data_IF_854671269030
#
_entry.id   IF_854671269030
#
_cell.length_a   1.000
_cell.length_b   1.000
_cell.length_c   1.000
_cell.angle_alpha   90.00
_cell.angle_beta   90.00
_cell.angle_gamma   90.00
#
_symmetry.space_group_name_H-M   'P 1'
#
loop_
_entity.id
_entity.type
_entity.pdbx_description
1 polymer ?
#
# COMPACT_ATOMS: atom_id res chain seq x y z
N UNK A 1 -7.43 34.86 -13.57
CA UNK A 1 -8.70 34.26 -14.61
C UNK A 1 -9.06 33.25 -13.73
N UNK A 2 -10.48 33.33 -13.55
CA UNK A 2 -11.26 32.34 -11.57
C UNK A 2 -11.02 30.76 -11.89
N UNK A 3 -11.16 30.23 -11.69
CA UNK A 3 -11.10 28.90 -11.77
C UNK A 3 -12.35 28.32 -12.16
N UNK A 4 -13.35 28.77 -12.14
CA UNK A 4 -14.53 28.31 -13.11
C UNK A 4 -14.48 29.12 -14.45
N UNK A 5 -13.80 29.84 -14.40
CA UNK A 5 -13.35 29.89 -16.29
C UNK A 5 -12.31 29.04 -16.73
N UNK A 6 -11.43 29.02 -15.93
CA UNK A 6 -10.70 27.77 -16.56
C UNK A 6 -11.42 26.34 -16.98
N UNK A 7 -12.45 25.86 -15.99
CA UNK A 7 -13.47 25.01 -16.49
C UNK A 7 -14.20 25.01 -17.48
N UNK A 8 -15.07 26.31 -17.89
CA UNK A 8 -15.57 26.48 -18.75
C UNK A 8 -14.90 26.63 -20.12
N UNK A 9 -13.71 27.23 -20.10
CA UNK A 9 -12.76 27.11 -21.37
C UNK A 9 -12.45 25.93 -22.00
N UNK A 10 -11.84 24.80 -20.62
CA UNK A 10 -11.38 23.58 -21.18
C UNK A 10 -12.61 22.82 -21.59
N UNK A 11 -13.74 23.00 -20.89
CA UNK A 11 -14.89 22.24 -21.69
C UNK A 11 -14.95 22.58 -23.11
N UNK A 12 -14.94 23.94 -23.31
CA UNK A 12 -15.29 24.21 -24.42
C UNK A 12 -13.95 23.43 -25.44
N UNK A 13 -12.70 23.92 -25.45
CA UNK A 13 -11.62 23.38 -25.94
C UNK A 13 -11.29 21.83 -26.12
N UNK A 14 -11.95 21.20 -25.05
CA UNK A 14 -12.49 19.35 -25.49
C UNK A 14 -13.34 19.20 -26.23
N UNK A 15 -14.79 20.24 -26.27
CA UNK A 15 -15.58 19.38 -27.15
C UNK A 15 -15.05 19.75 -28.57
N UNK A 16 -14.21 20.97 -28.87
CA UNK A 16 -14.02 21.39 -29.95
C UNK A 16 -12.93 20.13 -30.52
N UNK A 17 -12.12 19.62 -29.77
CA UNK A 17 -11.29 18.51 -30.52
C UNK A 17 -12.24 17.14 -29.87
N UNK A 18 -13.36 16.54 -29.91
CA UNK A 18 -13.65 15.80 -30.17
C UNK A 18 -14.49 15.94 -31.46
N UNK A 19 -14.89 16.93 -32.16
CA UNK A 19 -15.28 17.52 -32.92
C UNK A 19 -14.21 17.42 -34.46
N UNK A 20 -13.20 17.85 -34.28
CA UNK A 20 -11.57 17.51 -34.58
C UNK A 20 -10.65 16.34 -34.71
N UNK A 21 -11.43 15.37 -33.71
CA UNK A 21 -10.53 14.14 -33.81
C UNK A 21 -9.15 14.44 -33.19
N UNK A 22 -8.98 15.64 -32.36
CA UNK A 22 -7.55 15.94 -31.89
C UNK A 22 -6.89 16.67 -32.73
N UNK A 23 -6.84 16.62 -34.25
CA UNK A 23 -6.08 16.52 -35.25
C UNK A 23 -4.86 18.06 -34.81
N UNK A 24 -5.60 18.96 -34.30
CA UNK A 24 -4.60 20.43 -34.10
C UNK A 24 -3.89 20.16 -33.05
N UNK A 25 -2.76 21.08 -32.98
CA UNK A 25 -1.97 20.67 -31.74
C UNK A 25 -1.80 21.82 -30.92
N UNK A 26 -2.94 22.71 -31.70
CA UNK A 26 -2.88 24.07 -31.16
C UNK A 26 -4.55 23.81 -29.93
N UNK A 27 -5.14 22.50 -30.31
CA UNK A 27 -6.51 22.34 -29.32
C UNK A 27 -5.91 21.75 -27.98
N UNK A 28 -4.89 20.57 -27.85
CA UNK A 28 -3.89 20.50 -27.18
C UNK A 28 -3.56 21.11 -25.83
N UNK A 29 -2.54 22.46 -26.44
CA UNK A 29 -1.83 23.58 -25.95
C UNK A 29 -2.83 24.46 -25.92
N UNK A 30 -4.06 24.76 -26.34
CA UNK A 30 -5.07 25.52 -25.43
C UNK A 30 -5.54 24.79 -24.08
N UNK A 31 -5.76 23.48 -24.61
CA UNK A 31 -5.93 22.27 -23.40
C UNK A 31 -5.37 22.43 -21.86
N UNK A 32 -4.05 22.00 -22.64
CA UNK A 32 -3.03 22.14 -21.23
C UNK A 32 -2.90 23.29 -20.25
N UNK A 33 -2.93 24.49 -21.14
CA UNK A 33 -3.10 25.95 -20.99
C UNK A 33 -4.32 26.52 -19.85
N UNK A 34 -5.41 25.51 -20.26
CA UNK A 34 -6.75 25.37 -18.87
C UNK A 34 -6.35 24.97 -17.62
N UNK A 35 -5.12 24.06 -17.81
CA UNK A 35 -4.77 23.51 -16.01
C UNK A 35 -5.79 22.80 -15.94
N UNK A 36 -6.89 21.90 -15.87
CA UNK A 36 -7.58 21.24 -15.63
C UNK A 36 -7.62 19.65 -16.09
N UNK A 37 -7.29 19.01 -14.79
CA UNK A 37 -6.96 17.79 -14.88
C UNK A 37 -7.71 16.66 -15.94
N UNK A 38 -8.90 17.10 -15.21
CA UNK A 38 -9.94 15.66 -15.45
C UNK A 38 -10.27 16.05 -17.43
N UNK A 39 -10.21 17.34 -17.89
CA UNK A 39 -10.41 17.19 -19.09
C UNK A 39 -8.97 16.95 -20.46
N UNK A 40 -8.27 17.80 -19.56
CA UNK A 40 -6.82 16.83 -20.23
C UNK A 40 -7.00 15.05 -19.90
N UNK A 41 -7.26 14.57 -19.20
CA UNK A 41 -7.24 13.07 -18.87
C UNK A 41 -8.55 12.51 -20.57
N UNK A 42 -9.83 13.24 -19.90
CA UNK A 42 -10.79 12.81 -21.33
C UNK A 42 -10.29 13.17 -22.39
N UNK A 43 -9.49 14.14 -22.73
CA UNK A 43 -9.02 14.60 -24.30
C UNK A 43 -7.79 13.06 -24.62
N UNK A 44 -7.35 12.92 -23.51
CA UNK A 44 -6.08 11.46 -23.94
C UNK A 44 -6.52 10.28 -23.69
N UNK A 45 -8.10 10.66 -23.39
CA UNK A 45 -8.64 9.01 -23.46
C UNK A 45 -9.68 9.13 -24.69
N UNK A 46 -10.34 10.20 -25.39
CA UNK A 46 -11.49 10.19 -25.97
C UNK A 46 -11.03 10.99 -27.77
N UNK A 47 -10.03 11.46 -27.72
CA UNK A 47 -9.16 11.99 -28.90
C UNK A 47 -8.36 11.45 -30.22
N UNK A 48 -8.75 11.17 -31.23
CA UNK A 48 -7.69 9.86 -31.72
C UNK A 48 -6.30 10.59 -32.01
N UNK A 49 -5.73 11.72 -32.16
CA UNK A 49 -4.75 12.14 -32.38
C UNK A 49 -4.22 13.24 -31.74
N UNK A 50 -4.26 12.47 -29.88
CA UNK A 50 -3.97 13.12 -28.73
C UNK A 50 -2.31 12.82 -28.72
N UNK A 51 -1.77 14.19 -28.55
CA UNK A 51 -0.32 13.90 -27.89
C UNK A 51 0.14 13.77 -26.46
N UNK A 52 -0.34 12.79 -26.29
CA UNK A 52 0.37 12.21 -25.05
C UNK A 52 1.57 12.81 -24.36
N UNK A 53 2.66 12.36 -25.11
CA UNK A 53 3.89 12.90 -25.09
C UNK A 53 3.85 14.01 -24.22
N UNK A 54 3.23 15.33 -24.95
CA UNK A 54 3.58 16.78 -24.37
C UNK A 54 2.22 16.92 -23.06
N UNK A 55 1.69 16.12 -22.89
CA UNK A 55 0.42 16.34 -22.21
C UNK A 55 0.91 15.41 -20.46
N UNK A 56 1.77 14.32 -20.94
CA UNK A 56 2.58 13.99 -19.98
C UNK A 56 3.66 14.86 -19.43
N UNK A 57 4.35 15.29 -20.05
CA UNK A 57 5.58 16.31 -19.99
C UNK A 57 5.08 17.32 -19.06
N UNK A 58 3.74 18.22 -19.37
CA UNK A 58 3.01 18.94 -18.66
C UNK A 58 2.50 18.82 -17.09
N UNK A 59 2.00 17.65 -17.14
CA UNK A 59 1.68 16.31 -15.80
C UNK A 59 3.00 16.78 -14.98
N UNK A 60 4.03 15.93 -15.25
CA UNK A 60 5.30 15.86 -14.88
C UNK A 60 6.02 17.57 -14.14
N UNK A 61 5.72 18.63 -15.36
CA UNK A 61 6.35 19.52 -14.90
C UNK A 61 5.14 20.58 -13.95
N UNK A 62 4.32 19.95 -13.59
CA UNK A 62 3.23 20.59 -12.83
C UNK A 62 2.98 19.65 -11.30
N UNK A 63 4.01 19.03 -11.20
CA UNK A 63 3.54 17.75 -10.15
C UNK A 63 2.20 17.11 -9.68
N UNK A 64 1.33 17.20 -10.98
CA UNK A 64 0.36 16.61 -11.17
C UNK A 64 0.38 15.42 -11.19
N UNK A 65 0.50 14.65 -10.08
CA UNK A 65 0.38 13.15 -9.69
C UNK A 65 -1.07 12.54 -10.15
N UNK A 66 -1.61 12.95 -9.92
CA UNK A 66 -3.04 12.34 -10.01
C UNK A 66 -3.33 12.80 -11.28
N UNK A 67 -3.34 13.72 -11.94
CA UNK A 67 -3.22 14.06 -13.69
C UNK A 67 -2.56 12.19 -14.12
N UNK A 68 -1.14 12.40 -14.20
CA UNK A 68 -0.29 10.91 -14.29
C UNK A 68 -0.78 9.41 -14.08
N UNK A 69 -0.98 9.66 -12.92
CA UNK A 69 -2.28 8.22 -12.71
C UNK A 69 -3.05 8.12 -13.61
N UNK A 70 -4.12 8.97 -13.57
CA UNK A 70 -5.31 8.28 -14.67
C UNK A 70 -4.94 8.60 -15.85
N UNK A 71 -3.82 9.06 -16.47
CA UNK A 71 -3.33 8.77 -17.42
C UNK A 71 -3.14 7.52 -18.01
N UNK A 72 -2.03 7.06 -16.85
CA UNK A 72 -1.49 5.61 -17.00
C UNK A 72 -2.88 4.69 -17.32
N UNK A 73 -3.98 4.90 -16.42
CA UNK A 73 -5.14 4.08 -16.59
C UNK A 73 -5.85 4.15 -17.85
N UNK A 74 -6.14 5.14 -18.59
CA UNK A 74 -7.16 5.87 -19.29
C UNK A 74 -6.41 5.61 -20.43
N UNK A 75 -5.69 6.35 -20.82
CA UNK A 75 -4.85 6.85 -22.33
C UNK A 75 -4.12 5.46 -22.67
N UNK A 76 -4.37 5.19 -24.71
CA UNK A 76 -4.14 4.05 -25.12
C UNK A 76 -2.62 4.28 -25.46
N UNK A 77 -2.02 5.23 -25.30
CA UNK A 77 -0.64 5.33 -25.85
C UNK A 77 0.18 5.83 -24.85
N UNK A 78 -0.54 5.38 -23.51
CA UNK A 78 0.73 6.08 -22.33
C UNK A 78 2.11 5.51 -22.39
N UNK A 79 2.87 6.41 -22.21
CA UNK A 79 4.25 5.46 -22.16
C UNK A 79 4.72 5.32 -20.27
N UNK A 80 4.30 3.73 -20.18
CA UNK A 80 4.67 3.35 -18.86
C UNK A 80 5.76 3.50 -18.43
N UNK A 81 6.70 3.07 -18.98
CA UNK A 81 8.45 3.14 -18.60
C UNK A 81 8.62 4.71 -17.68
N UNK A 82 8.13 5.78 -18.91
CA UNK A 82 8.52 7.24 -17.88
C UNK A 82 7.23 7.53 -16.99
N UNK A 83 6.40 6.87 -17.29
CA UNK A 83 4.94 6.89 -16.05
C UNK A 83 5.62 6.89 -14.96
N UNK A 84 5.98 4.76 -15.06
CA UNK A 84 6.73 4.45 -13.78
C UNK A 84 7.82 5.36 -12.86
N UNK A 85 8.86 5.65 -13.86
CA UNK A 85 9.84 6.18 -13.20
C UNK A 85 9.81 7.66 -12.97
N UNK A 86 8.64 8.40 -13.12
CA UNK A 86 8.56 9.78 -12.61
C UNK A 86 7.49 9.45 -11.10
N UNK A 87 6.82 8.35 -11.72
CA UNK A 87 5.79 8.16 -9.87
C UNK A 87 6.36 7.46 -8.92
N UNK A 88 7.72 7.11 -9.04
CA UNK A 88 8.80 6.48 -7.92
C UNK A 88 9.61 7.41 -7.64
N UNK A 89 9.44 8.65 -8.41
CA UNK A 89 10.51 9.90 -7.78
C UNK A 89 9.39 10.85 -6.97
N UNK A 90 8.44 10.77 -7.13
CA UNK A 90 7.57 12.12 -6.53
C UNK A 90 6.99 11.29 -4.99
N UNK A 91 8.09 9.96 -4.67
CA UNK A 91 7.76 9.71 -3.04
C UNK A 91 6.45 9.69 -2.48
N UNK A 92 5.62 9.56 -3.37
CA UNK A 92 4.13 8.73 -3.14
C UNK A 92 3.35 7.76 -2.88
N UNK A 93 3.94 6.89 -1.80
CA UNK A 93 3.69 5.69 -1.53
C UNK A 93 2.27 4.90 -1.64
N UNK A 94 1.67 5.63 -1.54
CA UNK A 94 -0.30 5.45 -1.83
C UNK A 94 -0.29 5.34 -3.47
N UNK A 95 0.69 6.50 -4.24
CA UNK A 95 0.15 6.26 -5.78
C UNK A 95 1.13 5.62 -6.40
N UNK A 96 2.03 5.15 -5.59
CA UNK A 96 3.12 3.70 -6.31
C UNK A 96 2.01 2.59 -5.98
N UNK A 97 1.79 2.31 -4.93
CA UNK A 97 0.69 1.01 -4.94
C UNK A 97 -0.24 1.30 -6.02
N UNK A 98 -1.45 2.30 -6.21
CA UNK A 98 -2.37 2.39 -6.96
C UNK A 98 -1.79 2.43 -8.55
N UNK A 99 -1.03 2.79 -8.50
CA UNK A 99 -0.27 2.69 -9.87
C UNK A 99 0.16 1.02 -10.36
N UNK A 100 0.63 0.43 -9.22
CA UNK A 100 0.53 -1.09 -9.43
C UNK A 100 -0.41 -2.04 -9.80
N UNK A 101 -1.53 -1.62 -9.27
CA UNK A 101 -2.60 -1.72 -8.98
C UNK A 101 -3.67 -2.06 -9.87
N UNK A 102 -4.03 -0.48 -11.23
CA UNK A 102 -4.35 -0.34 -11.92
C UNK A 102 -3.54 0.02 -13.17
N UNK A 103 -2.30 -0.15 -13.50
CA UNK A 103 -1.67 0.64 -14.84
C UNK A 103 -1.72 -0.65 -15.26
N UNK A 104 -2.01 -0.41 -16.66
CA UNK A 104 -1.38 -2.12 -17.82
C UNK A 104 -0.60 -2.77 -17.71
N UNK A 105 0.96 -1.85 -17.49
CA UNK A 105 1.86 -2.16 -17.48
C UNK A 105 2.35 -1.62 -16.14
N UNK A 106 3.46 -2.19 -14.97
CA UNK A 106 4.41 -1.84 -14.14
C UNK A 106 5.07 -2.73 -13.79
N UNK A 107 5.89 -2.03 -13.30
CA UNK A 107 7.22 -2.64 -12.83
C UNK A 107 7.22 -2.80 -11.37
N UNK A 108 6.54 -4.25 -10.88
CA UNK A 108 5.97 -4.62 -9.79
C UNK A 108 7.40 -4.63 -8.48
N UNK A 109 8.95 -5.13 -9.45
CA UNK A 109 10.03 -4.91 -8.51
C UNK A 109 10.50 -3.93 -7.73
N UNK A 110 10.58 -2.80 -8.91
CA UNK A 110 10.80 -1.47 -8.71
C UNK A 110 9.86 -0.41 -7.86
N UNK A 111 8.80 -1.02 -7.86
CA UNK A 111 7.30 -0.25 -7.07
C UNK A 111 7.61 -0.77 -5.71
N UNK A 112 7.72 -2.31 -5.27
CA UNK A 112 7.82 -3.14 -3.92
C UNK A 112 9.22 -2.31 -3.55
N UNK A 113 10.34 -2.14 -3.67
CA UNK A 113 12.00 -1.61 -3.83
C UNK A 113 11.39 -0.31 -3.56
N UNK A 114 10.85 0.75 -3.84
CA UNK A 114 10.42 1.99 -3.43
C UNK A 114 10.00 2.12 -2.59
N UNK A 115 8.80 1.07 -2.50
CA UNK A 115 7.37 1.24 -1.04
C UNK A 115 8.17 0.73 0.20
N UNK A 116 9.44 0.01 0.37
CA UNK A 116 10.09 -0.52 1.36
C UNK A 116 11.32 0.51 1.43
N UNK A 117 11.85 1.52 0.27
CA UNK A 117 12.70 2.34 0.92
C UNK A 117 12.15 3.65 1.47
N UNK A 118 11.01 3.73 1.38
CA UNK A 118 9.75 4.38 1.92
C UNK A 118 9.19 4.25 2.98
N UNK A 119 9.49 2.97 3.49
CA UNK A 119 9.46 2.04 4.51
C UNK A 119 7.66 2.10 5.04
N UNK A 120 7.00 2.42 3.64
CA UNK A 120 5.52 2.43 3.90
C UNK A 120 4.60 0.94 4.44
N UNK A 121 4.58 0.36 5.46
CA UNK A 121 4.39 -0.97 5.83
C UNK A 121 2.71 -1.60 5.27
N UNK A 122 2.25 -0.13 5.38
CA UNK A 122 0.45 -0.11 4.69
C UNK A 122 0.71 -0.35 3.04
N UNK A 123 1.21 0.06 2.41
CA UNK A 123 1.48 -0.04 0.91
C UNK A 123 2.24 -1.24 0.52
N UNK A 124 2.85 -1.61 1.10
CA UNK A 124 3.63 -3.23 1.21
C UNK A 124 2.36 -4.69 1.44
N UNK A 125 2.04 -3.92 2.43
CA UNK A 125 0.65 -5.10 2.88
C UNK A 125 0.03 -5.45 1.63
N UNK A 126 -0.33 -4.03 1.28
CA UNK A 126 -1.77 -3.96 0.55
C UNK A 126 -0.97 -4.58 -1.10
N UNK A 127 -0.07 -4.07 -1.46
CA UNK A 127 0.62 -4.76 -2.66
C UNK A 127 0.56 -6.26 -2.64
N UNK A 128 1.07 -7.13 -1.63
CA UNK A 128 1.03 -7.90 -1.37
C UNK A 128 -0.07 -9.19 -1.65
N UNK A 129 -1.60 -8.25 -1.75
CA UNK A 129 -2.94 -9.08 -1.99
C UNK A 129 -3.36 -8.48 -3.01
N UNK A 130 -3.35 -7.36 -3.57
CA UNK A 130 -3.82 -6.60 -4.84
C UNK A 130 -2.73 -6.11 -5.70
N UNK A 131 -2.01 -6.50 -6.22
CA UNK A 131 -0.91 -7.16 -7.27
C UNK A 131 -0.80 -7.99 -7.80
N UNK A 132 -0.53 -8.25 -9.22
CA UNK A 132 -0.47 -8.90 -10.04
C UNK A 132 0.91 -9.84 -10.07
N UNK A 133 1.68 -9.60 -9.58
CA UNK A 133 2.92 -9.63 -9.20
C UNK A 133 2.96 -9.33 -7.49
N UNK A 134 4.07 -10.06 -6.82
CA UNK A 134 4.11 -9.63 -5.65
C UNK A 134 5.68 -10.56 -5.09
N UNK A 135 6.70 -10.05 -4.71
CA UNK A 135 7.57 -10.98 -4.13
C UNK A 135 7.31 -11.17 -2.61
N UNK A 136 6.68 -12.31 -2.14
CA UNK A 136 6.21 -11.81 -0.69
C UNK A 136 7.12 -12.25 0.05
N UNK A 137 8.36 -13.27 0.08
CA UNK A 137 9.28 -13.13 0.74
C UNK A 137 10.46 -11.81 0.67
N UNK A 138 10.59 -11.16 -0.05
CA UNK A 138 11.30 -9.90 0.43
C UNK A 138 10.26 -8.34 0.68
N UNK A 139 8.88 -8.88 0.18
CA UNK A 139 7.58 -7.78 1.37
C UNK A 139 7.18 -8.08 2.96
N UNK A 140 7.95 -9.61 3.11
CA UNK A 140 7.57 -9.56 4.52
C UNK A 140 8.72 -9.42 5.51
N UNK A 141 9.99 -9.78 4.66
CA UNK A 141 11.08 -9.23 5.14
C UNK A 141 11.52 -7.49 5.49
N UNK A 142 10.94 -6.86 4.68
CA UNK A 142 10.82 -5.26 4.36
C UNK A 142 9.44 -5.09 5.46
N UNK A 143 8.15 -5.98 5.58
CA UNK A 143 7.55 -5.58 7.18
C UNK A 143 7.75 -5.72 8.23
N UNK A 144 8.98 -7.15 8.36
CA UNK A 144 9.46 -6.92 9.71
C UNK A 144 10.69 -6.45 10.16
N UNK A 145 11.85 -5.60 9.42
CA UNK A 145 12.35 -4.94 9.17
C UNK A 145 11.85 -3.20 9.77
N UNK A 146 10.93 -3.44 9.39
CA UNK A 146 10.01 -1.56 9.25
C UNK A 146 9.13 -1.72 11.05
N UNK A 147 8.73 -2.66 11.29
CA UNK A 147 8.66 -3.16 12.31
C UNK A 147 7.01 -2.54 12.92
N UNK A 148 6.17 -2.31 11.87
CA UNK A 148 4.99 -2.08 12.28
C UNK A 148 4.15 -3.02 12.45
N UNK A 149 3.96 -3.05 13.58
CA UNK A 149 3.12 -4.33 14.25
C UNK A 149 1.47 -5.04 13.80
N UNK A 150 1.22 -3.96 13.18
CA UNK A 150 -0.47 -3.54 12.70
C UNK A 150 -0.25 -5.23 11.07
N UNK A 151 0.55 -4.49 10.46
CA UNK A 151 0.77 -4.99 8.88
C UNK A 151 1.45 -6.21 9.07
N UNK A 152 2.25 -6.31 10.14
CA UNK A 152 2.97 -7.58 10.15
C UNK A 152 1.49 -8.40 10.80
N UNK A 153 1.26 -8.23 11.69
CA UNK A 153 -0.07 -9.26 12.41
C UNK A 153 -1.12 -9.44 10.82
N UNK A 154 -1.64 -8.24 10.14
CA UNK A 154 -2.53 -8.11 8.83
C UNK A 154 -2.07 -9.16 8.07
N UNK A 155 -0.39 -9.44 7.49
CA UNK A 155 0.68 -10.05 6.78
C UNK A 155 -0.18 -12.14 7.19
N UNK A 156 0.42 -12.04 8.18
CA UNK A 156 -0.01 -13.49 8.99
C UNK A 156 -1.38 -14.00 8.87
N UNK A 157 -2.12 -13.36 8.81
CA UNK A 157 -3.72 -13.43 8.64
C UNK A 157 -3.97 -13.67 7.14
N UNK A 158 -3.78 -12.97 6.44
CA UNK A 158 -3.58 -12.61 5.28
C UNK A 158 -3.04 -13.15 3.50
N UNK A 159 -1.60 -13.15 4.28
CA UNK A 159 -0.63 -13.58 3.04
C UNK A 159 -0.64 -15.71 2.63
N UNK A 160 -0.26 -15.78 1.63
CA UNK A 160 0.01 -17.05 1.27
C UNK A 160 1.06 -17.31 2.12
N UNK A 161 2.11 -16.39 2.08
CA UNK A 161 3.50 -16.99 2.45
C UNK A 161 3.75 -15.64 3.85
N UNK A 162 3.86 -16.74 5.02
CA UNK A 162 4.88 -16.19 5.88
C UNK A 162 4.65 -17.12 6.97
N UNK A 163 6.01 -16.44 7.39
CA UNK A 163 7.05 -17.25 8.87
C UNK A 163 6.41 -16.76 9.84
N UNK A 164 5.60 -17.86 10.57
CA UNK A 164 4.86 -17.32 11.69
C UNK A 164 6.01 -17.30 12.80
N UNK A 165 7.01 -18.17 12.67
CA UNK A 165 8.16 -18.14 14.01
C UNK A 165 9.14 -17.08 13.90
N UNK A 166 9.45 -16.45 12.60
CA UNK A 166 10.11 -15.05 12.76
C UNK A 166 9.12 -13.88 13.02
N UNK A 167 8.00 -13.89 12.41
CA UNK A 167 7.37 -12.79 12.98
C UNK A 167 6.73 -12.76 14.14
N UNK A 168 6.77 -13.84 14.75
CA UNK A 168 5.94 -13.80 16.38
C UNK A 168 6.87 -13.39 17.06
N UNK A 169 8.50 -13.24 17.03
CA UNK A 169 9.93 -13.26 17.12
C UNK A 169 9.49 -11.46 17.24
N UNK A 170 9.51 -10.98 15.61
CA UNK A 170 9.51 -10.01 15.86
C UNK A 170 8.59 -8.81 16.57
N UNK A 171 7.31 -9.55 16.59
CA UNK A 171 5.69 -9.29 17.23
C UNK A 171 6.40 -8.88 18.70
N UNK A 172 6.75 -9.93 19.57
CA UNK A 172 7.21 -9.88 20.45
C UNK A 172 8.21 -8.72 21.23
N UNK A 173 8.82 -8.42 20.45
CA UNK A 173 10.39 -7.14 19.97
C UNK A 173 9.73 -6.12 20.23
N UNK A 174 8.97 -6.07 19.33
CA UNK A 174 7.72 -4.36 19.76
C UNK A 174 6.95 -4.50 21.01
N UNK A 175 6.76 -5.66 21.39
CA UNK A 175 5.85 -5.54 22.59
C UNK A 175 4.87 -4.91 22.45
N UNK A 176 3.92 -4.75 20.91
CA UNK A 176 2.60 -4.35 20.69
C UNK A 176 1.48 -5.17 21.68
N UNK A 177 1.11 -5.11 22.98
CA UNK A 177 0.07 -6.31 23.34
C UNK A 177 -1.20 -6.51 22.71
N UNK A 178 -1.69 -5.52 21.86
CA UNK A 178 -2.78 -6.20 20.87
C UNK A 178 -3.07 -6.56 19.96
N UNK A 179 -1.18 -6.57 19.18
CA UNK A 179 -1.00 -7.43 18.02
C UNK A 179 -0.21 -9.01 18.47
N UNK A 180 -0.10 -8.93 19.90
CA UNK A 180 0.37 -10.24 20.34
C UNK A 180 -1.04 -11.05 20.51
N UNK A 181 -1.92 -10.07 21.25
CA UNK A 181 -3.14 -10.82 21.74
C UNK A 181 -3.80 -11.58 20.63
N UNK A 182 -3.99 -10.84 18.98
CA UNK A 182 -4.84 -10.72 17.94
C UNK A 182 -3.95 -11.95 17.02
N UNK A 183 -2.26 -12.02 17.23
CA UNK A 183 -1.44 -13.12 16.57
C UNK A 183 -1.63 -14.05 17.48
N UNK A 184 -1.64 -14.33 18.93
CA UNK A 184 -2.42 -16.10 19.47
C UNK A 184 -3.79 -15.98 19.72
N UNK A 185 -4.37 -15.39 18.71
CA UNK A 185 -5.90 -16.20 18.20
C UNK A 185 -6.28 -16.34 16.74
N UNK A 186 -5.30 -16.12 16.04
CA UNK A 186 -5.65 -15.83 14.73
C UNK A 186 -4.83 -16.71 13.61
N UNK A 187 -3.29 -16.41 13.93
CA UNK A 187 -2.22 -17.07 13.67
C UNK A 187 -2.32 -18.49 13.66
N UNK A 188 -1.57 -19.62 12.78
CA UNK A 188 -1.72 -20.71 12.54
C UNK A 188 -0.64 -21.23 13.87
N UNK A 189 0.32 -20.86 14.08
CA UNK A 189 1.56 -20.70 14.80
C UNK A 189 1.39 -19.10 15.46
N UNK A 190 1.83 -19.19 17.37
CA UNK A 190 2.73 -18.29 18.20
C UNK A 190 3.41 -18.87 19.19
N UNK A 191 4.54 -17.45 19.67
CA UNK A 191 5.13 -17.76 21.00
C UNK A 191 4.17 -17.16 21.72
N UNK A 192 2.94 -18.34 22.41
CA UNK A 192 2.39 -18.51 23.42
C UNK A 192 3.21 -17.96 24.86
N UNK A 193 4.44 -18.16 25.21
CA UNK A 193 4.91 -18.05 26.36
C UNK A 193 5.16 -17.12 26.17
N UNK A 194 6.37 -16.53 25.22
CA UNK A 194 6.68 -14.94 25.36
C UNK A 194 6.13 -13.92 24.89
N UNK A 195 4.69 -13.89 24.60
CA UNK A 195 3.59 -13.64 24.30
C UNK A 195 2.96 -13.24 25.51
N UNK A 196 2.79 -14.27 26.43
CA UNK A 196 2.02 -14.15 27.54
C UNK A 196 3.23 -12.88 28.88
N UNK A 197 4.24 -13.51 28.62
CA UNK A 197 5.11 -12.44 29.38
C UNK A 197 5.10 -11.42 29.23
N UNK A 198 5.45 -10.13 27.60
CA UNK A 198 5.09 -9.16 27.18
C UNK A 198 3.66 -8.76 27.99
N UNK A 199 2.52 -9.64 27.64
CA UNK A 199 1.47 -8.83 28.63
C UNK A 199 1.60 -8.89 29.61
N UNK A 200 1.91 -9.43 30.44
CA UNK A 200 2.10 -9.93 31.97
C UNK A 200 3.37 -8.30 32.60
N UNK A 201 3.88 -7.97 32.06
CA UNK A 201 5.31 -6.82 31.98
C UNK A 201 4.51 -5.97 31.82
N UNK A 202 3.84 -5.98 30.96
CA UNK A 202 3.27 -4.25 30.35
C UNK A 202 2.06 -4.32 30.97
N UNK A 203 1.82 -3.80 32.32
CA UNK A 203 1.49 -3.63 33.32
C UNK A 203 -0.09 -2.48 32.92
N UNK A 204 -0.13 -2.07 32.37
CA UNK A 204 -1.58 -0.39 31.61
C UNK A 204 -1.79 -1.91 30.43
N UNK A 205 -1.22 -1.53 29.49
CA UNK A 205 -1.62 -2.16 28.38
C UNK A 205 -1.81 -3.58 28.30
N UNK A 206 -0.94 -3.78 28.56
CA UNK A 206 -1.62 -5.65 28.68
C UNK A 206 -2.57 -6.20 29.87
N UNK A 207 -3.73 -5.32 30.71
CA UNK A 207 -4.40 -5.38 31.58
C UNK A 207 -5.39 -5.72 30.09
N UNK A 208 -5.88 -5.16 29.71
CA UNK A 208 -6.95 -5.71 28.77
C UNK A 208 -7.05 -6.67 27.73
N UNK A 209 -5.84 -6.77 27.53
CA UNK A 209 -5.54 -7.92 26.79
C UNK A 209 -5.16 -9.27 26.89
N UNK A 210 -5.01 -9.49 28.52
CA UNK A 210 -4.54 -10.67 29.71
C UNK A 210 -6.24 -11.39 29.70
N UNK A 211 -7.32 -10.09 30.33
CA UNK A 211 -8.20 -10.24 30.30
C UNK A 211 -9.34 -10.94 29.47
N UNK A 212 -8.82 -10.46 27.75
CA UNK A 212 -9.55 -10.98 26.77
C UNK A 212 -8.81 -12.78 26.39
N UNK A 213 -7.24 -12.66 26.56
CA UNK A 213 -6.45 -14.38 26.49
C UNK A 213 -7.40 -14.76 27.13
N UNK A 214 -7.68 -14.61 28.75
CA UNK A 214 -8.07 -15.61 29.85
C UNK A 214 -9.71 -16.34 29.03
N UNK A 215 -10.07 -15.16 28.20
CA UNK A 215 -11.34 -15.74 27.89
C UNK A 215 -11.53 -16.33 26.57
N UNK A 216 -10.71 -16.30 26.19
CA UNK A 216 -10.23 -16.90 24.41
C UNK A 216 -9.77 -17.92 24.86
N UNK A 217 -10.17 -19.27 23.61
CA UNK A 217 -9.68 -20.72 23.85
C UNK A 217 -8.60 -21.04 23.34
N UNK A 218 -8.00 -20.20 22.95
CA UNK A 218 -6.62 -20.68 22.21
C UNK A 218 -5.42 -20.47 23.12
N UNK A 219 -5.42 -19.15 23.65
CA UNK A 219 -4.71 -18.63 25.03
C UNK A 219 -5.71 -19.54 25.88
N UNK A 220 -6.49 -20.05 26.29
CA UNK A 220 -6.50 -20.77 27.77
C UNK A 220 -5.93 -21.80 27.42
N UNK A 221 -5.67 -22.49 26.41
CA UNK A 221 -5.01 -23.73 26.11
C UNK A 221 -3.16 -23.48 26.46
N UNK A 222 -3.47 -22.99 25.51
CA UNK A 222 -2.05 -22.53 25.92
C UNK A 222 -1.35 -21.92 27.03
N UNK A 223 -1.88 -20.98 27.95
CA UNK A 223 -1.78 -20.82 29.21
C UNK A 223 -1.92 -22.32 30.30
N UNK A 224 -2.91 -22.65 30.34
CA UNK A 224 -2.91 -23.88 31.16
C UNK A 224 -1.36 -25.12 30.78
N UNK A 225 -0.85 -25.18 29.41
CA UNK A 225 0.17 -25.64 28.99
C UNK A 225 1.35 -25.16 29.46
N UNK A 226 1.61 -23.59 29.81
CA UNK A 226 2.41 -23.07 29.99
C UNK A 226 2.59 -23.20 31.84
N UNK A 227 1.34 -23.24 32.17
CA UNK A 227 1.47 -23.20 34.22
C UNK A 227 1.58 -24.34 34.56
N UNK A 228 1.68 -25.52 33.63
CA UNK A 228 1.70 -27.06 33.86
C UNK A 228 3.56 -27.46 33.67
N UNK A 229 3.72 -27.02 32.61
CA UNK A 229 5.36 -26.90 32.72
C UNK A 229 5.56 -26.10 33.46
N UNK A 230 5.40 -24.90 34.31
CA UNK A 230 6.13 -24.14 35.48
C UNK A 230 6.43 -24.91 36.62
N UNK A 231 5.16 -25.74 36.57
CA UNK A 231 4.98 -26.44 38.20
C UNK A 231 5.67 -27.62 38.18
N UNK A 232 5.97 -28.26 36.86
CA UNK A 232 6.71 -29.63 37.55
C UNK A 232 7.89 -28.61 37.62
N UNK A 233 8.67 -28.14 36.76
CA UNK A 233 9.89 -27.38 36.66
C UNK A 233 10.45 -27.12 38.00
N UNK A 234 9.48 -26.41 39.37
CA UNK A 234 9.33 -26.03 40.49
C UNK A 234 9.73 -27.51 41.62
N UNK A 235 9.03 -28.36 41.35
CA UNK A 235 9.01 -29.45 41.73
C UNK A 235 10.46 -30.59 41.56
N UNK A 236 11.36 -30.38 41.01
CA UNK A 236 12.48 -31.21 40.15
C UNK A 236 13.90 -30.15 41.37
N UNK A 237 13.19 -29.26 41.76
CA UNK A 237 14.87 -28.05 42.72
C UNK A 237 14.19 -29.10 43.88
#
# INVERSE_FOLDING_TARGET
>A
MDKEDNIKKAQSVYRAGLENNGQSLQLVQDLLACNVTDYIVKAGKDWIQFDTSLAMEHFIKNNNIDGLYHAGIYWKNFDYLRGINQMLQWDNDEYIFRAGRFWKQFDFEKGLSRLIELRSSKYIYHAGLDWKSFNHKKGFDALLNIGDPEYIFYAGMHWIYFDYEKASDVLIKIENCECIYKAGCQWKWFDYKNGWNILERNVVEGRKWRGKALENVQWKKALKEIWVSMSKDVKKI
#
